data_IF_805226813215
#
_entry.id   IF_805226813215
#
_cell.length_a   1.000
_cell.length_b   1.000
_cell.length_c   1.000
_cell.angle_alpha   90.00
_cell.angle_beta   90.00
_cell.angle_gamma   90.00
#
_symmetry.space_group_name_H-M   'P 1'
#
loop_
_entity.id
_entity.type
_entity.pdbx_description
1 polymer ?
#
# COMPACT_ATOMS: atom_id res chain seq x y z
N UNK A 1 23.32 -11.89 -26.76
CA UNK A 1 23.84 -12.71 -25.19
C UNK A 1 22.79 -11.46 -24.85
N UNK A 2 21.24 -11.90 -24.46
CA UNK A 2 20.37 -11.16 -23.86
C UNK A 2 20.46 -9.81 -22.40
N UNK A 3 20.87 -9.09 -22.75
CA UNK A 3 20.84 -8.31 -21.21
C UNK A 3 19.22 -8.12 -20.39
N UNK A 4 18.88 -9.66 -20.57
CA UNK A 4 17.61 -9.82 -20.55
C UNK A 4 16.88 -9.72 -18.90
N UNK A 5 18.34 -10.99 -18.54
CA UNK A 5 18.14 -11.06 -16.76
C UNK A 5 18.97 -10.03 -15.70
N UNK A 6 19.24 -8.77 -15.93
CA UNK A 6 19.58 -7.84 -15.14
C UNK A 6 18.35 -7.18 -15.10
N UNK A 7 17.46 -6.79 -16.05
CA UNK A 7 16.12 -5.72 -16.28
C UNK A 7 14.98 -7.14 -15.59
N UNK A 8 14.99 -8.15 -14.66
CA UNK A 8 14.16 -9.23 -14.51
C UNK A 8 14.63 -9.04 -12.87
N UNK A 9 16.06 -8.88 -12.78
CA UNK A 9 16.58 -8.98 -11.32
C UNK A 9 16.10 -7.27 -10.42
N UNK A 10 16.37 -6.03 -11.12
CA UNK A 10 16.12 -4.93 -10.78
C UNK A 10 14.16 -4.44 -10.71
N UNK A 11 13.60 -5.59 -11.48
CA UNK A 11 12.12 -4.97 -11.40
C UNK A 11 11.77 -6.11 -9.75
N UNK A 12 12.43 -7.01 -9.52
CA UNK A 12 11.87 -7.84 -8.59
C UNK A 12 11.94 -6.95 -7.15
N UNK A 13 12.99 -6.44 -7.28
CA UNK A 13 13.43 -5.20 -5.79
C UNK A 13 13.23 -4.15 -5.51
N UNK A 14 11.36 -3.69 -6.47
CA UNK A 14 10.60 -2.75 -6.99
C UNK A 14 9.56 -2.96 -5.75
N UNK A 15 9.20 -4.41 -5.96
CA UNK A 15 8.21 -4.96 -5.40
C UNK A 15 8.54 -5.79 -3.55
N UNK A 16 9.62 -5.84 -3.37
CA UNK A 16 10.87 -6.68 -2.67
C UNK A 16 9.38 -6.53 -0.91
N UNK A 17 9.45 -5.48 -1.00
CA UNK A 17 8.35 -4.58 0.07
C UNK A 17 7.25 -5.07 0.75
N UNK A 18 6.26 -5.68 -0.43
CA UNK A 18 5.13 -6.10 -0.41
C UNK A 18 5.02 -7.52 0.16
N UNK A 19 6.45 -8.13 0.12
CA UNK A 19 6.28 -9.40 0.77
C UNK A 19 6.58 -9.59 2.47
N UNK A 20 7.04 -8.36 2.81
CA UNK A 20 7.16 -7.67 4.15
C UNK A 20 6.15 -7.57 4.93
N UNK A 21 4.74 -6.77 4.14
CA UNK A 21 3.71 -6.62 4.41
C UNK A 21 3.08 -7.10 5.24
N UNK A 22 2.63 -7.03 6.44
CA UNK A 22 1.59 -7.33 7.81
C UNK A 22 0.62 -7.66 7.30
N UNK A 23 -0.30 -6.63 6.47
CA UNK A 23 -1.53 -7.10 6.06
C UNK A 23 -1.97 -8.51 5.26
N UNK A 24 -0.59 -8.68 5.11
CA UNK A 24 -0.43 -10.21 4.09
C UNK A 24 -0.93 -11.79 5.14
N UNK A 25 -0.51 -11.07 6.19
CA UNK A 25 -1.06 -11.91 7.12
C UNK A 25 -2.93 -11.71 7.81
N UNK A 26 -3.44 -11.08 7.61
CA UNK A 26 -4.59 -11.02 7.84
C UNK A 26 -5.70 -11.24 7.41
N UNK A 27 -6.85 -10.62 7.61
CA UNK A 27 -7.94 -10.59 6.41
C UNK A 27 -7.54 -9.55 5.67
N UNK A 28 -7.98 -9.76 4.15
CA UNK A 28 -7.71 -8.71 3.40
C UNK A 28 -9.19 -8.02 3.49
N UNK A 29 -10.30 -8.10 3.82
CA UNK A 29 -11.50 -7.55 3.28
C UNK A 29 -11.60 -6.79 4.63
N UNK A 30 -10.59 -6.59 5.65
CA UNK A 30 -10.73 -5.47 6.27
C UNK A 30 -10.11 -4.26 5.87
N UNK A 31 -9.24 -4.82 4.67
CA UNK A 31 -8.44 -3.39 3.65
C UNK A 31 -9.23 -3.40 2.58
N UNK A 32 -10.18 -3.50 2.42
CA UNK A 32 -11.25 -2.80 1.33
C UNK A 32 -12.84 -3.04 1.90
N UNK A 33 -13.24 -2.19 2.84
CA UNK A 33 -14.12 -2.50 3.33
C UNK A 33 -15.42 -1.20 2.54
N UNK A 34 -16.34 -2.00 2.42
CA UNK A 34 -17.60 -1.16 2.10
C UNK A 34 -18.29 -0.09 2.20
N UNK A 35 -19.09 0.31 1.70
CA UNK A 35 -19.34 2.21 1.54
C UNK A 35 -19.63 2.21 3.35
N UNK A 36 -18.62 2.49 4.29
CA UNK A 36 -19.63 3.02 5.13
C UNK A 36 -19.37 2.02 6.52
N UNK A 37 -18.16 1.12 5.71
CA UNK A 37 -17.29 -0.07 6.50
C UNK A 37 -16.47 0.77 7.73
N UNK A 38 -15.93 -0.39 8.78
CA UNK A 38 -14.84 0.26 9.06
C UNK A 38 -13.73 0.33 9.21
N UNK A 39 -12.73 1.20 9.12
CA UNK A 39 -11.06 1.26 8.91
C UNK A 39 -10.51 0.95 9.63
N UNK A 40 -10.78 1.08 10.86
CA UNK A 40 -10.66 0.61 12.82
C UNK A 40 -9.08 0.05 12.53
N UNK A 41 -9.50 -1.47 12.20
CA UNK A 41 -8.77 -2.56 12.09
C UNK A 41 -7.47 -2.47 10.96
N UNK A 42 -8.01 -2.25 9.81
CA UNK A 42 -6.95 -2.34 8.78
C UNK A 42 -5.94 -0.94 8.98
N UNK A 43 -6.05 0.05 9.68
CA UNK A 43 -5.30 0.97 10.29
C UNK A 43 -4.50 0.63 11.57
N UNK A 44 -4.79 -0.25 12.10
CA UNK A 44 -4.47 -0.95 13.35
C UNK A 44 -3.11 -2.02 12.87
N UNK A 45 -3.56 -2.46 11.72
CA UNK A 45 -2.33 -3.34 11.27
C UNK A 45 -1.17 -2.61 10.75
N UNK A 46 -1.87 -1.74 10.30
CA UNK A 46 -0.94 -0.77 9.23
C UNK A 46 0.30 -0.22 10.12
N UNK A 47 -0.63 0.01 11.25
CA UNK A 47 0.40 0.92 12.27
C UNK A 47 1.23 0.31 13.30
N UNK A 48 1.67 -1.43 12.47
CA UNK A 48 2.57 -2.20 13.06
C UNK A 48 3.42 -2.67 12.08
N UNK A 49 2.96 -2.09 10.51
CA UNK A 49 3.47 -2.70 9.65
C UNK A 49 5.13 -2.17 9.29
N UNK A 50 6.35 -2.31 9.19
CA UNK A 50 7.29 -2.24 8.94
C UNK A 50 7.63 -1.03 7.56
N UNK A 51 6.60 -1.60 6.53
CA UNK A 51 6.81 -1.08 4.87
C UNK A 51 5.37 -0.15 5.07
N UNK A 52 4.82 0.57 5.93
CA UNK A 52 3.92 1.51 6.16
C UNK A 52 4.22 2.62 4.97
N UNK A 53 5.49 3.28 5.12
CA UNK A 53 5.70 3.95 4.54
C UNK A 53 6.15 3.99 2.54
N UNK A 54 6.53 2.73 2.28
CA UNK A 54 6.59 2.21 0.75
C UNK A 54 5.29 2.04 0.63
N UNK A 55 4.65 1.31 0.79
CA UNK A 55 3.28 0.95 0.89
C UNK A 55 1.85 2.59 0.29
N UNK A 56 2.29 3.73 1.37
CA UNK A 56 1.40 4.54 0.99
C UNK A 56 2.32 5.22 0.00
N UNK A 57 3.76 5.21 -0.28
CA UNK A 57 4.37 6.32 -1.28
C UNK A 57 3.89 5.33 -2.77
N UNK A 58 3.80 3.75 -3.19
CA UNK A 58 3.33 3.44 -4.08
C UNK A 58 1.73 3.79 -4.44
N UNK A 59 0.71 4.01 -3.17
CA UNK A 59 -0.14 4.17 -3.26
C UNK A 59 -0.84 5.66 -3.90
N UNK A 60 0.27 6.43 -3.67
CA UNK A 60 0.52 7.78 -4.08
C UNK A 60 0.92 7.94 -5.29
N UNK A 61 2.08 7.20 -5.74
CA UNK A 61 2.29 7.15 -7.31
C UNK A 61 1.82 6.43 -8.03
N UNK A 62 0.54 5.63 -7.81
CA UNK A 62 0.16 4.61 -9.08
C UNK A 62 -1.61 5.03 -9.15
N UNK A 63 -1.55 6.22 -8.25
CA UNK A 63 -3.24 6.47 -7.95
C UNK A 63 -4.21 5.72 -7.42
N UNK A 64 -3.77 4.58 -6.59
CA UNK A 64 -4.53 3.84 -5.80
C UNK A 64 -5.99 3.99 -5.41
N UNK A 65 -7.19 3.55 -6.01
CA UNK A 65 -8.17 4.79 -5.74
C UNK A 65 -9.31 3.89 -4.47
N UNK A 66 -8.68 2.44 -4.28
CA UNK A 66 -9.54 1.54 -2.76
C UNK A 66 -8.95 1.41 -2.30
N UNK A 67 -9.42 1.00 -1.17
CA UNK A 67 -8.79 0.10 -0.19
C UNK A 67 -8.04 1.11 0.95
N UNK A 68 -7.11 0.33 1.88
CA UNK A 68 -6.58 0.98 3.25
C UNK A 68 -4.93 0.57 2.38
N UNK A 69 -4.32 1.77 2.24
CA UNK A 69 -2.87 1.70 1.88
C UNK A 69 -2.05 2.72 2.93
N UNK A 70 -1.03 2.26 3.06
CA UNK A 70 -0.36 2.59 4.65
C UNK A 70 -0.90 3.21 5.75
N UNK A 71 -1.90 2.85 6.58
CA UNK A 71 -2.76 3.56 7.29
C UNK A 71 -3.88 4.70 6.64
N UNK A 72 -4.06 4.93 5.53
CA UNK A 72 -4.90 5.86 5.29
C UNK A 72 -5.41 5.27 4.17
N UNK A 73 -6.98 5.69 4.54
CA UNK A 73 -8.38 5.56 3.09
C UNK A 73 -7.95 6.68 1.99
N UNK A 74 -8.81 6.08 0.68
CA UNK A 74 -8.40 6.69 -0.13
C UNK A 74 -8.43 8.23 -0.07
N UNK A 75 -10.04 8.74 0.75
CA UNK A 75 -10.66 10.28 1.38
C UNK A 75 -9.64 10.41 2.13
N UNK A 76 -8.17 9.83 2.96
CA UNK A 76 -7.38 11.03 3.31
C UNK A 76 -6.18 10.79 2.09
N UNK A 77 -5.93 9.75 1.53
CA UNK A 77 -4.69 9.96 0.57
C UNK A 77 -5.12 11.31 -0.41
N UNK A 78 -6.04 11.19 -0.55
CA UNK A 78 -6.84 12.85 -1.40
C UNK A 78 -6.62 13.64 -0.72
N UNK A 79 -6.87 13.99 0.43
CA UNK A 79 -6.33 14.72 1.33
C UNK A 79 -5.44 15.03 1.23
N UNK A 80 -4.25 14.47 1.38
CA UNK A 80 -2.93 14.53 1.27
C UNK A 80 -2.37 14.95 0.11
N UNK A 81 -2.71 14.35 -0.90
CA UNK A 81 -2.23 14.87 -2.50
C UNK A 81 -2.57 16.15 -2.74
N UNK A 82 -3.96 16.62 -1.94
CA UNK A 82 -4.31 17.84 -1.66
C UNK A 82 -3.49 18.90 -1.40
N UNK A 83 -2.74 18.75 -0.26
CA UNK A 83 -2.25 19.30 0.98
C UNK A 83 -1.19 19.40 0.40
N UNK A 84 0.00 18.70 -0.25
CA UNK A 84 1.00 18.69 -0.74
C UNK A 84 0.95 19.77 -2.17
N UNK A 85 -0.13 20.69 -2.42
CA UNK A 85 -0.37 21.16 -3.45
C UNK A 85 0.09 22.72 -2.85
#
# INVERSE_FOLDING_TARGET
MDNSWTLISELDGAFAWQEEALCAQTDPEAFFPEKGGSTREAKRVCQGCSVRTECLEYALGNDERFGIWGGLSERERRKLRQAAI
#
